data_IF_336339963272
#
_entry.id   IF_336339963272
#
_cell.length_a   1.000
_cell.length_b   1.000
_cell.length_c   1.000
_cell.angle_alpha   90.00
_cell.angle_beta   90.00
_cell.angle_gamma   90.00
#
_symmetry.space_group_name_H-M   'P 1'
#
loop_
_entity.id
_entity.type
_entity.pdbx_description
1 polymer ?
#
# COMPACT_ATOMS: atom_id res chain seq x y z
N UNK A 1 -20.05 0.96 4.41
CA UNK A 1 -19.22 -0.50 5.23
C UNK A 1 -20.64 -1.59 5.13
N UNK A 2 -20.05 -2.38 4.17
CA UNK A 2 -20.56 -3.66 3.64
C UNK A 2 -21.71 -4.25 5.11
N UNK A 3 -22.59 -4.32 5.44
CA UNK A 3 -23.76 -5.19 5.59
C UNK A 3 -24.51 -6.55 5.41
N UNK A 4 -23.36 -7.58 5.17
CA UNK A 4 -24.08 -8.67 4.42
C UNK A 4 -24.10 -10.15 5.21
N UNK A 5 -25.12 -10.73 5.72
CA UNK A 5 -24.97 -12.17 5.69
C UNK A 5 -23.40 -12.84 5.53
N UNK A 6 -22.76 -13.73 6.77
CA UNK A 6 -21.46 -14.10 6.15
C UNK A 6 -20.10 -12.87 5.76
N UNK A 7 -20.38 -11.65 6.03
CA UNK A 7 -19.52 -10.78 5.64
C UNK A 7 -18.80 -10.42 6.81
N UNK A 8 -17.64 -10.28 7.71
CA UNK A 8 -17.08 -9.65 8.70
C UNK A 8 -17.52 -8.28 9.02
N UNK A 9 -17.84 -7.93 10.01
CA UNK A 9 -18.08 -6.60 9.97
C UNK A 9 -17.07 -5.87 10.29
N UNK A 10 -16.66 -4.40 10.04
CA UNK A 10 -15.43 -3.61 9.71
C UNK A 10 -14.55 -4.05 11.21
N UNK A 11 -14.97 -4.21 12.62
CA UNK A 11 -14.18 -3.68 13.78
C UNK A 11 -13.70 -5.01 14.11
N UNK A 12 -14.45 -6.46 13.27
CA UNK A 12 -14.06 -7.70 13.92
C UNK A 12 -13.10 -7.93 12.30
N UNK A 13 -13.08 -7.28 11.50
CA UNK A 13 -11.59 -7.52 10.63
C UNK A 13 -10.61 -6.75 10.60
N UNK A 14 -10.65 -5.44 11.45
CA UNK A 14 -9.51 -5.00 12.26
C UNK A 14 -8.72 -5.81 13.06
N UNK A 15 -9.38 -6.39 13.44
CA UNK A 15 -8.81 -7.10 14.95
C UNK A 15 -8.37 -8.75 14.04
N UNK A 16 -8.69 -9.18 13.56
CA UNK A 16 -8.62 -10.49 12.06
C UNK A 16 -6.53 -9.75 11.50
N UNK A 17 -6.96 -8.32 11.10
CA UNK A 17 -5.71 -7.55 10.30
C UNK A 17 -4.45 -7.49 11.08
N UNK A 18 -4.75 -7.24 12.52
CA UNK A 18 -3.61 -6.92 13.73
C UNK A 18 -3.30 -8.40 14.28
N UNK A 19 -4.30 -9.38 14.06
CA UNK A 19 -3.27 -10.69 14.87
C UNK A 19 -3.13 -11.18 13.45
N UNK A 20 -3.19 -11.37 12.24
CA UNK A 20 -2.57 -11.83 10.97
C UNK A 20 -1.12 -11.35 11.00
N UNK A 21 -1.20 -9.69 10.98
CA UNK A 21 0.16 -9.20 10.82
C UNK A 21 0.86 -9.24 11.77
N UNK A 22 0.51 -9.40 13.46
CA UNK A 22 1.37 -9.95 14.44
C UNK A 22 1.75 -11.34 14.75
N UNK A 23 1.34 -12.17 13.52
CA UNK A 23 1.83 -13.66 13.26
C UNK A 23 3.25 -13.20 12.45
N UNK A 24 2.79 -12.61 11.46
CA UNK A 24 3.72 -12.61 10.51
C UNK A 24 5.23 -11.58 11.25
N UNK A 25 4.95 -11.06 12.15
CA UNK A 25 5.94 -10.01 12.57
C UNK A 25 7.41 -10.71 13.05
N UNK A 26 8.81 -10.33 12.43
CA UNK A 26 9.73 -11.26 13.07
C UNK A 26 10.12 -10.18 14.16
N UNK A 27 10.66 -10.72 15.18
CA UNK A 27 10.64 -9.94 16.82
C UNK A 27 12.27 -8.89 15.92
N UNK A 28 11.67 -7.37 16.68
CA UNK A 28 12.60 -6.59 16.07
C UNK A 28 12.18 -5.79 15.14
N UNK A 29 11.36 -6.38 14.11
CA UNK A 29 11.44 -5.77 12.61
C UNK A 29 9.96 -5.54 12.57
N UNK A 30 9.83 -4.35 11.59
CA UNK A 30 8.85 -3.64 10.98
C UNK A 30 7.70 -4.38 9.72
N UNK A 31 6.35 -4.37 10.14
CA UNK A 31 5.99 -4.79 9.37
C UNK A 31 5.42 -3.60 8.35
N UNK A 32 5.92 -3.55 6.98
CA UNK A 32 5.45 -2.84 5.87
C UNK A 32 4.46 -3.11 5.13
N UNK A 33 2.99 -1.93 5.64
CA UNK A 33 1.93 -1.85 4.64
C UNK A 33 2.48 -1.01 3.50
N UNK A 34 2.16 -1.61 2.01
CA UNK A 34 2.39 -1.02 0.96
C UNK A 34 1.15 -0.46 0.28
N UNK A 35 0.84 0.38 -0.33
CA UNK A 35 -0.20 0.97 -1.33
C UNK A 35 0.34 2.03 -2.45
N UNK A 36 -0.67 2.07 -3.46
CA UNK A 36 -0.26 2.78 -4.64
C UNK A 36 -0.71 4.03 -4.60
N UNK A 37 -0.23 5.26 -4.22
CA UNK A 37 -1.15 6.47 -3.77
C UNK A 37 -1.48 6.46 -2.56
N UNK A 38 -0.92 5.39 -1.18
CA UNK A 38 -1.49 5.12 -0.02
C UNK A 38 -2.09 6.46 1.06
N UNK A 39 -0.91 7.28 0.81
CA UNK A 39 -0.76 9.12 1.76
C UNK A 39 -2.22 9.73 1.04
N UNK A 40 -2.97 9.34 0.37
CA UNK A 40 -3.85 9.96 -0.50
C UNK A 40 -5.04 9.24 0.00
N UNK A 41 -5.22 8.28 0.56
CA UNK A 41 -6.37 7.13 0.64
C UNK A 41 -6.54 6.58 1.74
N UNK A 42 -5.60 5.36 1.44
CA UNK A 42 -5.35 3.52 2.35
C UNK A 42 -4.89 4.14 3.68
N UNK A 43 -3.72 4.92 3.67
CA UNK A 43 -3.28 5.34 5.07
C UNK A 43 -3.87 6.22 6.11
N UNK A 44 -4.95 7.13 5.52
CA UNK A 44 -5.52 7.99 6.67
C UNK A 44 -6.79 6.81 6.65
N UNK A 45 -7.79 6.20 5.66
CA UNK A 45 -8.89 5.31 5.88
C UNK A 45 -8.28 4.56 6.86
N UNK A 46 -7.76 4.01 6.94
CA UNK A 46 -6.87 2.70 7.85
C UNK A 46 -7.14 3.16 9.25
N UNK A 47 -6.05 4.02 9.40
CA UNK A 47 -5.82 5.14 10.57
C UNK A 47 -7.31 5.47 11.57
N UNK A 48 -8.25 6.64 10.88
CA UNK A 48 -9.32 6.61 10.79
C UNK A 48 -10.24 5.41 11.54
N UNK A 49 -10.42 4.60 10.52
CA UNK A 49 -11.00 3.13 10.90
C UNK A 49 -10.77 2.73 11.97
N UNK A 50 -9.45 2.18 12.35
CA UNK A 50 -8.97 1.88 13.47
C UNK A 50 -9.14 2.57 14.79
N UNK A 51 -9.08 4.00 14.66
CA UNK A 51 -9.43 4.85 15.84
C UNK A 51 -10.90 4.51 16.01
N UNK A 52 -11.92 4.97 14.90
CA UNK A 52 -13.01 4.51 15.55
C UNK A 52 -13.63 3.36 16.16
N UNK A 53 -12.89 2.63 15.64
CA UNK A 53 -13.06 0.98 16.04
C UNK A 53 -12.28 1.25 17.76
N UNK A 54 -11.80 2.20 18.33
CA UNK A 54 -11.02 1.98 19.48
C UNK A 54 -9.84 1.02 19.66
N UNK A 55 -9.15 0.84 18.42
CA UNK A 55 -8.31 0.53 18.63
C UNK A 55 -6.65 0.56 17.90
N UNK A 56 -5.47 1.24 18.29
CA UNK A 56 -3.89 1.59 17.78
C UNK A 56 -3.67 0.98 17.04
N UNK A 57 -2.88 1.34 16.15
CA UNK A 57 -2.02 1.03 15.08
C UNK A 57 -0.68 0.10 16.09
N UNK A 58 -0.36 -0.74 15.52
CA UNK A 58 1.00 -0.95 16.30
C UNK A 58 2.26 -0.50 15.92
N UNK A 59 3.40 0.03 16.81
CA UNK A 59 4.31 0.55 16.44
C UNK A 59 5.07 0.18 15.46
N UNK A 60 5.28 -0.77 15.23
CA UNK A 60 6.20 -1.83 14.44
C UNK A 60 5.56 -1.86 13.08
N UNK A 61 4.29 -1.43 12.55
CA UNK A 61 3.39 -0.94 11.54
C UNK A 61 4.26 0.08 10.87
N UNK A 62 4.74 0.04 9.97
CA UNK A 62 5.11 1.49 8.42
C UNK A 62 4.43 1.28 7.18
N UNK A 63 3.99 2.26 6.75
CA UNK A 63 3.10 2.52 5.35
C UNK A 63 4.34 2.98 4.05
N UNK A 64 4.04 2.34 3.21
CA UNK A 64 4.86 2.91 2.09
C UNK A 64 4.64 3.20 0.91
N UNK A 65 4.36 3.89 0.66
CA UNK A 65 3.33 4.49 -1.27
C UNK A 65 4.28 4.19 -1.94
N UNK A 66 3.76 3.87 -2.92
CA UNK A 66 4.87 3.56 -4.21
C UNK A 66 4.69 4.28 -5.14
N UNK A 67 3.72 5.30 -5.31
CA UNK A 67 3.40 6.19 -6.24
C UNK A 67 4.65 7.32 -6.19
N UNK A 68 5.56 8.04 -5.21
CA UNK A 68 6.81 8.52 -5.07
C UNK A 68 7.76 7.89 -6.24
N UNK A 69 7.50 6.52 -5.96
CA UNK A 69 8.90 5.28 -6.73
C UNK A 69 8.33 5.74 -8.60
N UNK A 70 7.15 5.11 -8.36
CA UNK A 70 6.42 5.32 -10.02
C UNK A 70 7.01 6.42 -10.66
N UNK A 71 6.60 7.69 -9.95
CA UNK A 71 7.46 8.69 -10.66
C UNK A 71 9.10 9.26 -10.85
N UNK A 72 9.57 8.26 -10.17
CA UNK A 72 11.24 8.30 -10.60
C UNK A 72 11.17 7.69 -12.41
N UNK A 73 10.48 6.87 -12.55
CA UNK A 73 10.24 5.91 -13.89
C UNK A 73 10.73 6.56 -14.80
N UNK A 74 11.57 6.51 -15.84
CA UNK A 74 11.45 6.92 -16.88
C UNK A 74 11.43 6.29 -17.99
N UNK A 75 11.00 6.16 -19.47
CA UNK A 75 10.79 5.37 -20.87
C UNK A 75 12.19 5.53 -21.16
N UNK A 76 12.42 4.57 -22.19
CA UNK A 76 13.76 4.05 -22.88
C UNK A 76 14.17 5.07 -23.45
N UNK A 77 13.81 6.16 -23.68
CA UNK A 77 14.24 7.17 -24.15
C UNK A 77 15.05 8.37 -22.68
N UNK A 78 14.71 7.84 -21.81
CA UNK A 78 15.08 8.64 -20.81
C UNK A 78 14.37 9.76 -20.70
N UNK A 79 13.38 9.68 -20.53
CA UNK A 79 11.92 10.50 -20.62
C UNK A 79 11.53 9.74 -19.37
N UNK A 80 10.56 11.20 -18.14
CA UNK A 80 9.52 10.48 -17.07
C UNK A 80 8.51 10.23 -17.94
N UNK A 81 7.86 9.46 -17.12
CA UNK A 81 6.90 8.73 -17.37
C UNK A 81 5.57 9.64 -17.17
N UNK A 82 4.77 9.65 -18.04
CA UNK A 82 3.49 11.32 -18.02
C UNK A 82 2.32 10.54 -17.09
N UNK A 83 2.18 9.38 -16.63
CA UNK A 83 1.09 8.59 -16.12
C UNK A 83 1.55 7.68 -15.12
N UNK A 84 0.97 7.33 -13.95
CA UNK A 84 1.66 6.38 -13.24
C UNK A 84 0.69 5.89 -12.63
N UNK A 85 -0.80 5.56 -13.23
CA UNK A 85 -1.33 4.78 -11.95
C UNK A 85 -0.64 3.28 -12.23
N UNK A 86 -1.66 2.40 -11.67
CA UNK A 86 -1.69 0.91 -11.10
C UNK A 86 -1.28 0.55 -12.64
N UNK A 87 -2.48 1.22 -13.61
CA UNK A 87 -2.97 0.61 -15.08
C UNK A 87 -1.69 0.95 -15.97
N UNK A 88 -1.33 2.35 -16.12
CA UNK A 88 -0.04 2.61 -17.13
C UNK A 88 1.26 2.13 -16.64
N UNK A 89 1.40 2.06 -14.98
CA UNK A 89 3.07 1.09 -14.29
C UNK A 89 2.67 -0.35 -15.39
N UNK A 90 1.64 -0.65 -14.98
CA UNK A 90 1.41 -1.98 -15.59
C UNK A 90 1.67 -2.58 -16.99
N UNK A 91 0.77 -1.54 -17.92
CA UNK A 91 1.34 -1.20 -19.54
C UNK A 91 2.91 -1.12 -19.57
N UNK A 92 3.56 -0.47 -18.61
CA UNK A 92 4.94 0.13 -18.96
C UNK A 92 5.64 -1.26 -18.56
N UNK A 93 5.64 -1.93 -17.31
CA UNK A 93 6.29 -3.28 -17.07
C UNK A 93 6.01 -4.23 -18.63
N UNK A 94 4.64 -4.71 -18.87
CA UNK A 94 4.80 -5.77 -19.63
C UNK A 94 3.70 -6.47 -18.66
N UNK A 95 2.95 -6.20 -17.44
CA UNK A 95 2.87 -7.25 -16.41
C UNK A 95 0.97 -7.30 -16.96
N UNK A 96 1.19 -8.75 -17.09
CA UNK A 96 -0.41 -9.02 -17.51
C UNK A 96 -0.90 -9.80 -15.97
N UNK A 97 -1.69 -9.13 -15.57
CA UNK A 97 -2.90 -9.41 -14.27
C UNK A 97 -3.96 -10.18 -14.47
N UNK A 98 -4.73 -11.11 -14.63
CA UNK A 98 -5.86 -11.54 -14.93
C UNK A 98 -6.64 -10.97 -13.99
N UNK A 99 -8.32 -10.77 -14.32
CA UNK A 99 -9.19 -10.08 -13.69
C UNK A 99 -9.44 -8.97 -13.32
N UNK A 100 -10.84 -8.43 -13.55
CA UNK A 100 -11.21 -7.00 -13.24
C UNK A 100 -10.14 -5.91 -12.62
N UNK A 101 -9.69 -4.54 -13.51
CA UNK A 101 -8.90 -3.71 -12.36
C UNK A 101 -10.19 -3.00 -11.67
N UNK A 102 -9.55 -2.51 -10.72
CA UNK A 102 -11.12 -1.81 -9.61
C UNK A 102 -11.85 -2.88 -8.34
N UNK A 103 -10.95 -3.84 -8.30
CA UNK A 103 -11.21 -4.53 -7.23
C UNK A 103 -9.72 -4.60 -6.11
N UNK A 104 -10.12 -4.78 -5.20
CA UNK A 104 -9.43 -5.13 -3.84
C UNK A 104 -8.41 -5.65 -4.05
N UNK A 105 -8.90 -7.39 -4.46
CA UNK A 105 -7.39 -8.48 -4.73
C UNK A 105 -7.02 -8.21 -5.95
N UNK A 106 -7.40 -8.04 -7.14
CA UNK A 106 -6.84 -7.68 -8.10
C UNK A 106 -5.84 -6.43 -8.48
N UNK A 107 -6.39 -5.35 -7.36
CA UNK A 107 -5.33 -4.31 -7.23
C UNK A 107 -4.16 -4.62 -6.39
N UNK A 108 -4.21 -5.34 -5.19
CA UNK A 108 -3.33 -5.68 -4.72
C UNK A 108 -2.44 -7.09 -5.35
N UNK A 109 -2.69 -7.54 -5.98
CA UNK A 109 -1.88 -8.57 -7.09
C UNK A 109 -1.28 -7.72 -8.19
N UNK A 110 -1.77 -6.62 -8.98
CA UNK A 110 -1.12 -5.64 -9.37
C UNK A 110 0.34 -4.80 -9.23
N UNK A 111 0.05 -4.04 -7.67
CA UNK A 111 1.14 -3.54 -6.72
C UNK A 111 1.84 -4.49 -6.37
N UNK A 112 2.13 -5.78 -6.60
CA UNK A 112 2.78 -6.78 -5.50
C UNK A 112 3.94 -6.75 -6.89
N UNK A 113 3.49 -6.96 -8.32
CA UNK A 113 3.98 -6.95 -9.43
C UNK A 113 5.18 -5.87 -9.90
N UNK A 114 4.22 -4.77 -9.71
CA UNK A 114 4.77 -3.65 -9.33
C UNK A 114 5.63 -3.02 -8.78
N UNK A 115 5.78 -3.17 -7.43
CA UNK A 115 6.92 -3.14 -5.96
C UNK A 115 7.80 -3.89 -6.62
N UNK A 116 8.02 -5.12 -7.39
CA UNK A 116 8.48 -6.06 -7.54
C UNK A 116 9.55 -5.56 -8.32
N UNK A 117 9.14 -5.04 -9.71
CA UNK A 117 9.39 -4.27 -10.95
C UNK A 117 10.25 -2.98 -10.76
N UNK A 118 9.43 -2.07 -10.00
CA UNK A 118 9.93 -0.56 -9.84
C UNK A 118 11.09 -0.74 -8.73
N UNK A 119 11.08 -1.31 -7.48
CA UNK A 119 12.40 -1.77 -6.28
C UNK A 119 13.43 -2.11 -7.38
N UNK A 120 13.23 -3.09 -8.17
CA UNK A 120 14.72 -3.54 -8.69
C UNK A 120 14.93 -2.59 -10.20
N UNK A 121 14.40 -2.21 -10.66
CA UNK A 121 14.44 -1.03 -11.72
C UNK A 121 15.44 0.07 -11.06
N UNK A 122 14.96 0.49 -10.23
CA UNK A 122 15.51 1.56 -9.32
C UNK A 122 16.60 1.63 -8.03
N UNK A 123 17.04 0.39 -8.05
CA UNK A 123 17.71 -0.41 -7.59
C UNK A 123 17.61 -0.17 -5.99
N UNK A 124 16.41 -0.38 -5.66
CA UNK A 124 16.14 0.50 -4.25
C UNK A 124 16.06 -0.72 -3.26
N UNK A 125 17.36 -0.27 -2.23
CA UNK A 125 17.26 -1.09 -1.08
C UNK A 125 16.57 -1.34 0.18
N UNK A 126 16.26 -2.89 1.16
CA UNK A 126 15.58 -2.66 2.44
C UNK A 126 15.47 -0.98 3.12
N UNK A 127 17.13 -1.05 3.29
CA UNK A 127 17.14 0.20 3.86
C UNK A 127 16.32 2.03 3.61
N UNK A 128 16.48 1.98 2.31
CA UNK A 128 15.26 2.36 1.41
C UNK A 128 14.08 2.53 1.89
N UNK A 129 13.51 1.59 2.01
CA UNK A 129 12.02 1.12 2.38
C UNK A 129 11.96 1.47 3.49
N UNK A 130 12.96 1.19 4.21
CA UNK A 130 12.55 1.77 5.92
C UNK A 130 12.55 3.24 6.03
N UNK A 131 13.29 3.85 5.29
CA UNK A 131 13.82 5.54 5.28
C UNK A 131 12.22 6.27 4.63
N UNK A 132 12.04 5.69 3.93
CA UNK A 132 11.02 6.14 2.99
C UNK A 132 9.58 6.03 3.17
N UNK A 133 9.76 4.73 4.31
CA UNK A 133 8.44 4.33 4.78
C UNK A 133 8.32 5.71 6.22
N UNK A 134 6.67 5.49 6.55
CA UNK A 134 6.39 6.34 7.81
C UNK A 134 5.72 5.44 8.75
N UNK A 135 5.83 6.23 9.85
CA UNK A 135 4.80 5.57 11.06
C UNK A 135 3.39 5.74 10.96
N UNK A 136 2.99 5.27 11.51
CA UNK A 136 1.12 5.94 11.82
C UNK A 136 0.65 7.69 12.31
N UNK A 137 1.68 7.99 13.35
CA UNK A 137 1.91 9.17 13.88
C UNK A 137 2.10 10.22 12.62
N UNK A 138 2.98 9.52 11.59
CA UNK A 138 3.08 10.83 10.42
C UNK A 138 1.70 10.93 9.37
N UNK A 139 0.65 9.45 9.15
CA UNK A 139 0.01 9.85 8.59
C UNK A 139 -0.77 11.47 8.34
N UNK A 140 -1.34 12.24 7.19
CA UNK A 140 -1.81 13.39 7.41
C UNK A 140 -2.74 13.29 7.35
N UNK A 141 -3.99 13.44 7.67
CA UNK A 141 -5.12 13.58 6.57
C UNK A 141 -5.53 14.83 6.09
N UNK A 142 -6.05 14.91 5.03
CA UNK A 142 -6.28 15.59 3.98
C UNK A 142 -7.91 15.33 3.77
N UNK A 143 -8.67 16.40 4.16
CA UNK A 143 -10.19 15.91 3.65
C UNK A 143 -10.20 16.43 2.25
N UNK A 144 -10.71 15.10 1.50
CA UNK A 144 -11.11 15.49 0.03
C UNK A 144 -12.10 16.59 0.35
N UNK A 145 -11.88 18.11 0.10
CA UNK A 145 -13.27 19.22 -0.49
C UNK A 145 -13.69 18.76 -0.99
#
# INVERSE_FOLDING_TARGET
MVNQPGVLRFPDGILLIKEWVSIQQEPGKPVILLAHNGKSFDFPFLSREMDRCGHDIPDFWRFFDTLPLARRLKDSNGSPLKKHSIKDICEFFGIDVEGPAHRAMGDVDRLTYIYQHITFHLKYSFSDLIKESIMASEIKWKPNK
#
